data_IF_204827217269
#
_entry.id   IF_204827217269
#
_cell.length_a   1.000
_cell.length_b   1.000
_cell.length_c   1.000
_cell.angle_alpha   90.00
_cell.angle_beta   90.00
_cell.angle_gamma   90.00
#
_symmetry.space_group_name_H-M   'P 1'
#
loop_
_entity.id
_entity.type
_entity.pdbx_description
1 polymer ?
#
# COMPACT_ATOMS: atom_id res chain seq x y z
N UNK A 1 38.43 26.73 66.00
CA UNK A 1 37.42 27.43 64.78
C UNK A 1 37.65 27.34 63.48
N UNK A 2 37.75 26.38 63.03
CA UNK A 2 37.77 26.26 61.41
C UNK A 2 36.57 24.83 61.52
N UNK A 3 35.72 25.13 60.34
CA UNK A 3 34.70 24.22 59.59
C UNK A 3 35.11 23.82 58.06
N UNK A 4 35.95 22.59 58.15
CA UNK A 4 35.80 22.18 56.36
C UNK A 4 34.10 21.60 55.91
N UNK A 5 34.20 22.74 55.16
CA UNK A 5 32.93 22.33 54.34
C UNK A 5 32.71 21.25 53.49
N UNK A 6 31.89 20.43 53.46
CA UNK A 6 31.40 19.65 52.71
C UNK A 6 30.85 19.65 51.44
N UNK A 7 32.00 19.96 49.93
CA UNK A 7 31.41 20.03 48.69
C UNK A 7 32.64 19.10 47.64
N UNK A 8 32.45 18.05 47.78
CA UNK A 8 33.35 17.62 46.40
C UNK A 8 32.41 16.35 46.25
N UNK A 9 31.36 15.87 47.13
CA UNK A 9 30.68 14.92 46.43
C UNK A 9 28.44 14.84 45.61
N UNK A 10 29.41 16.05 45.24
CA UNK A 10 27.79 16.29 44.11
C UNK A 10 27.95 15.76 42.55
N UNK A 11 29.68 16.05 42.22
CA UNK A 11 29.80 16.29 41.02
C UNK A 11 29.63 14.92 40.30
N UNK A 12 30.53 13.65 41.20
CA UNK A 12 30.67 12.28 40.57
C UNK A 12 29.98 11.78 40.16
N UNK A 13 28.16 11.88 40.86
CA UNK A 13 27.06 11.14 40.57
C UNK A 13 26.69 11.56 39.13
N UNK A 14 26.84 12.94 39.22
CA UNK A 14 26.24 13.41 37.41
C UNK A 14 27.15 13.09 36.24
N UNK A 15 28.23 12.72 36.44
CA UNK A 15 29.10 12.30 35.52
C UNK A 15 29.00 10.53 35.26
N UNK A 16 28.93 9.80 35.77
CA UNK A 16 28.12 8.50 35.75
C UNK A 16 27.15 8.62 35.05
N UNK A 17 26.40 9.54 35.57
CA UNK A 17 24.48 9.23 34.65
C UNK A 17 25.06 9.67 33.26
N UNK A 18 25.66 10.22 32.94
CA UNK A 18 26.01 11.12 31.60
C UNK A 18 26.79 9.85 30.78
N UNK A 19 27.44 9.14 31.38
CA UNK A 19 28.44 8.36 30.97
C UNK A 19 27.27 6.92 30.53
N UNK A 20 26.27 6.35 31.54
CA UNK A 20 25.71 5.51 31.34
C UNK A 20 24.58 5.87 30.04
N UNK A 21 24.35 7.52 29.93
CA UNK A 21 23.01 7.75 28.68
C UNK A 21 23.91 7.40 27.54
N UNK A 22 24.80 7.99 27.55
CA UNK A 22 25.64 7.68 26.08
C UNK A 22 26.39 6.50 25.57
N UNK A 23 26.04 5.48 26.16
CA UNK A 23 26.26 3.71 25.99
C UNK A 23 25.15 3.39 24.94
N UNK A 24 25.31 3.61 23.28
CA UNK A 24 24.40 2.97 22.57
C UNK A 24 24.40 0.85 22.80
N UNK A 25 23.17 0.89 23.28
CA UNK A 25 22.57 -0.41 23.15
C UNK A 25 22.97 -0.91 22.29
N UNK A 26 24.07 -1.56 21.83
CA UNK A 26 24.41 -2.78 20.54
C UNK A 26 23.07 -3.54 20.67
N UNK A 27 21.55 -3.09 20.58
CA UNK A 27 20.98 -4.21 20.34
C UNK A 27 20.45 -3.64 19.06
N UNK A 28 20.24 -4.67 17.95
CA UNK A 28 19.51 -4.49 16.93
C UNK A 28 18.51 -3.86 16.71
N UNK A 29 18.39 -2.57 17.14
CA UNK A 29 16.76 -1.72 16.93
C UNK A 29 16.34 -1.91 14.99
N UNK A 30 15.99 -3.34 14.94
CA UNK A 30 14.92 -3.04 13.94
C UNK A 30 13.93 -1.44 14.71
N UNK A 31 13.97 -0.73 13.33
CA UNK A 31 13.37 0.55 13.51
C UNK A 31 12.04 -0.29 13.35
N UNK A 32 11.02 -0.75 14.89
CA UNK A 32 9.62 -1.34 14.50
C UNK A 32 9.23 0.49 14.05
N UNK A 33 9.08 0.60 12.78
CA UNK A 33 8.37 1.68 12.08
C UNK A 33 7.12 1.80 12.36
N UNK A 34 6.38 2.03 13.59
CA UNK A 34 5.21 2.57 14.12
C UNK A 34 4.54 3.44 12.75
N UNK A 35 3.73 2.55 11.70
CA UNK A 35 3.36 3.03 10.95
C UNK A 35 2.20 3.54 11.62
N UNK A 36 2.12 4.96 11.93
CA UNK A 36 0.87 5.70 12.01
C UNK A 36 0.12 5.55 10.51
N UNK A 37 -0.81 4.75 10.68
CA UNK A 37 -1.80 4.81 9.55
C UNK A 37 -2.14 5.83 9.58
N UNK A 38 -1.59 6.97 8.59
CA UNK A 38 -2.33 8.31 8.34
C UNK A 38 -3.17 7.75 6.78
N UNK A 39 -4.22 7.69 7.53
CA UNK A 39 -6.01 7.46 7.24
C UNK A 39 -5.69 9.35 7.03
N UNK A 40 -4.86 9.75 6.02
CA UNK A 40 -5.32 11.34 5.57
C UNK A 40 -6.90 11.27 5.64
N UNK A 41 -7.19 12.10 6.46
CA UNK A 41 -8.59 13.00 6.73
C UNK A 41 -9.05 13.14 4.89
N UNK A 42 -10.22 13.50 4.76
CA UNK A 42 -10.99 13.42 3.62
C UNK A 42 -11.01 15.08 3.36
N UNK A 43 -9.96 15.75 3.25
CA UNK A 43 -9.73 16.77 2.62
C UNK A 43 -9.34 16.82 1.34
N UNK A 44 -10.53 16.81 0.19
CA UNK A 44 -10.66 17.53 -1.16
C UNK A 44 -10.08 16.74 -2.15
N UNK A 45 -11.00 16.24 -2.46
CA UNK A 45 -10.45 15.18 -3.72
C UNK A 45 -10.05 15.39 -5.14
N UNK A 46 -9.38 16.61 -4.64
CA UNK A 46 -8.56 17.35 -6.48
C UNK A 46 -7.53 16.27 -7.19
N UNK A 47 -7.08 15.44 -6.36
CA UNK A 47 -5.99 14.80 -7.04
C UNK A 47 -6.54 13.40 -7.55
N UNK A 48 -7.54 13.09 -7.97
CA UNK A 48 -8.14 12.24 -8.10
C UNK A 48 -8.97 11.74 -9.13
N UNK A 49 -8.84 11.28 -9.81
CA UNK A 49 -9.14 10.88 -11.52
C UNK A 49 -10.08 9.88 -11.55
N UNK A 50 -10.83 9.56 -12.43
CA UNK A 50 -12.20 9.14 -12.89
C UNK A 50 -11.89 8.65 -14.23
N UNK A 51 -11.17 9.62 -15.30
CA UNK A 51 -10.92 9.69 -16.69
C UNK A 51 -9.51 9.10 -16.77
N UNK A 52 -9.38 8.08 -16.94
CA UNK A 52 -8.17 7.12 -16.49
C UNK A 52 -8.22 6.42 -18.00
N UNK A 53 -7.52 6.54 -19.03
CA UNK A 53 -7.50 5.94 -20.12
C UNK A 53 -6.00 4.58 -20.72
N UNK A 54 -6.45 4.20 -21.68
CA UNK A 54 -5.70 3.09 -21.93
C UNK A 54 -3.88 4.11 -22.37
N UNK A 55 -3.30 2.97 -22.28
CA UNK A 55 -2.24 3.38 -22.76
C UNK A 55 -0.92 1.51 -22.79
N UNK A 56 -1.44 1.25 -23.78
CA UNK A 56 -1.00 -0.15 -24.11
C UNK A 56 0.95 -0.10 -24.24
N UNK A 57 1.32 0.31 -24.99
CA UNK A 57 2.71 0.50 -24.96
C UNK A 57 3.67 0.54 -24.04
N UNK A 58 3.26 1.60 -23.29
CA UNK A 58 3.58 1.35 -21.21
C UNK A 58 3.33 0.70 -20.61
N UNK A 59 1.95 -0.13 -20.30
CA UNK A 59 1.49 -1.03 -19.65
C UNK A 59 2.38 -2.09 -20.35
N UNK A 60 2.45 -2.88 -21.83
CA UNK A 60 3.49 -4.04 -22.40
C UNK A 60 4.84 -4.09 -21.95
N UNK A 61 5.67 -3.09 -21.89
CA UNK A 61 6.80 -2.53 -21.46
C UNK A 61 7.41 -3.07 -19.90
N UNK A 62 6.26 -2.87 -19.41
CA UNK A 62 6.21 -3.01 -17.75
C UNK A 62 5.52 -4.66 -17.93
N UNK A 63 4.63 -5.16 -18.25
CA UNK A 63 4.07 -6.37 -17.84
C UNK A 63 4.15 -7.63 -19.01
N UNK A 64 4.55 -7.11 -19.88
CA UNK A 64 4.80 -8.62 -20.83
C UNK A 64 6.67 -8.39 -21.58
N UNK A 65 6.94 -7.32 -21.83
CA UNK A 65 8.35 -7.42 -22.65
C UNK A 65 9.89 -8.51 -21.74
N UNK A 66 9.57 -8.06 -20.27
CA UNK A 66 10.62 -8.60 -19.72
C UNK A 66 10.82 -9.59 -18.87
N UNK A 67 9.46 -10.06 -18.63
CA UNK A 67 9.27 -11.09 -17.66
C UNK A 67 9.80 -10.67 -16.00
N UNK A 68 10.05 -9.58 -15.76
CA UNK A 68 10.71 -9.06 -14.70
C UNK A 68 9.72 -9.39 -13.36
N UNK A 69 10.31 -10.49 -12.52
CA UNK A 69 9.21 -10.90 -10.98
C UNK A 69 9.07 -9.62 -10.25
N UNK A 70 10.18 -8.63 -10.55
CA UNK A 70 9.95 -7.91 -9.54
C UNK A 70 8.79 -6.20 -9.69
N UNK A 71 8.27 -6.40 -10.77
CA UNK A 71 6.99 -5.55 -11.98
C UNK A 71 5.99 -6.10 -10.83
N UNK A 72 5.38 -5.28 -10.96
CA UNK A 72 3.67 -5.16 -10.33
C UNK A 72 2.59 -5.40 -11.32
N UNK A 73 1.99 -6.26 -11.91
CA UNK A 73 0.83 -6.41 -12.81
C UNK A 73 0.01 -6.41 -11.90
N UNK A 74 -1.48 -5.81 -12.27
CA UNK A 74 -2.87 -6.03 -11.76
C UNK A 74 -3.66 -6.52 -13.25
N UNK A 75 -4.72 -7.83 -12.65
CA UNK A 75 -5.59 -7.90 -13.51
C UNK A 75 -7.08 -8.37 -12.70
N UNK A 76 -7.92 -7.39 -13.03
CA UNK A 76 -9.29 -8.08 -12.74
C UNK A 76 -9.86 -9.38 -13.09
N UNK A 77 -9.86 -10.10 -12.68
CA UNK A 77 -11.04 -11.57 -13.18
C UNK A 77 -12.00 -11.34 -13.00
N UNK A 78 -12.90 -10.05 -12.04
CA UNK A 78 -13.60 -9.84 -11.97
C UNK A 78 -14.34 -8.43 -11.89
N UNK A 79 -14.83 -7.58 -12.06
CA UNK A 79 -15.12 -5.95 -11.93
C UNK A 79 -13.68 -5.47 -12.84
N UNK A 80 -13.92 -4.47 -13.15
CA UNK A 80 -12.54 -3.13 -13.83
C UNK A 80 -12.53 -1.93 -13.56
N UNK A 81 -11.77 -1.14 -14.18
CA UNK A 81 -11.83 0.20 -13.41
C UNK A 81 -12.45 1.39 -14.31
N UNK A 82 -13.69 0.70 -14.77
CA UNK A 82 -14.21 2.35 -15.58
C UNK A 82 -15.39 2.64 -14.66
N UNK A 83 -15.27 3.89 -14.47
CA UNK A 83 -15.93 4.61 -13.63
C UNK A 83 -15.18 4.49 -12.12
N UNK A 84 -13.87 3.64 -12.02
CA UNK A 84 -13.09 4.15 -10.42
C UNK A 84 -13.02 5.44 -10.75
N UNK A 85 -12.58 5.51 -9.25
CA UNK A 85 -11.74 6.58 -8.77
C UNK A 85 -10.34 6.52 -8.90
N UNK A 86 -9.43 6.83 -9.09
CA UNK A 86 -8.04 6.08 -8.69
C UNK A 86 -7.07 7.34 -8.09
N UNK A 87 -6.48 7.78 -7.46
CA UNK A 87 -5.11 8.89 -6.72
C UNK A 87 -4.15 7.98 -6.65
N UNK A 88 -2.66 8.87 -6.58
CA UNK A 88 -2.04 8.76 -6.15
C UNK A 88 -2.09 9.24 -4.29
N UNK A 89 -1.18 8.38 -3.68
CA UNK A 89 -1.03 8.74 -2.16
C UNK A 89 -0.39 9.64 -1.99
N UNK A 90 0.92 9.75 -2.94
CA UNK A 90 1.70 11.50 -3.03
C UNK A 90 1.06 12.14 -3.73
N UNK A 91 1.79 13.63 -3.93
CA UNK A 91 1.17 14.27 -4.75
C UNK A 91 1.51 14.22 -6.56
N UNK A 92 0.53 14.06 -7.14
CA UNK A 92 0.66 13.56 -8.82
C UNK A 92 -0.69 13.91 -9.20
N UNK A 93 0.00 13.73 -10.85
CA UNK A 93 -1.37 13.30 -11.96
C UNK A 93 -1.14 11.55 -11.85
N UNK A 94 -2.37 10.97 -11.55
CA UNK A 94 -2.18 9.62 -11.58
C UNK A 94 -2.65 9.23 -12.94
N UNK A 95 -3.31 9.85 -13.95
CA UNK A 95 -3.16 9.39 -15.07
C UNK A 95 -1.76 9.27 -15.84
N UNK A 96 -0.78 10.06 -15.63
CA UNK A 96 0.40 9.49 -16.21
C UNK A 96 1.13 8.55 -15.87
N UNK A 97 0.52 7.75 -14.47
CA UNK A 97 1.51 6.64 -13.64
C UNK A 97 0.39 6.47 -13.55
N UNK A 98 -0.36 5.32 -13.66
CA UNK A 98 -1.07 4.39 -14.27
C UNK A 98 -1.21 3.81 -15.37
N UNK A 99 -0.81 2.79 -15.76
CA UNK A 99 -0.70 2.60 -17.20
C UNK A 99 -1.71 1.12 -17.60
N UNK A 100 -2.67 1.64 -18.00
CA UNK A 100 -3.71 0.61 -18.36
C UNK A 100 -3.40 0.27 -19.78
N UNK A 101 -3.98 -1.69 -20.01
CA UNK A 101 -3.65 -1.87 -20.90
C UNK A 101 -4.05 -1.23 -22.13
N UNK A 102 -5.73 -1.82 -22.00
CA UNK A 102 -6.86 -1.28 -23.13
C UNK A 102 -7.90 -1.04 -22.43
N UNK A 103 -9.33 -0.99 -23.14
CA UNK A 103 -10.30 -0.41 -23.13
C UNK A 103 -11.02 -1.10 -22.31
N UNK A 104 -10.85 -2.13 -22.18
CA UNK A 104 -11.41 -3.28 -21.38
C UNK A 104 -11.33 -2.81 -19.74
N UNK A 105 -10.26 -2.23 -19.55
CA UNK A 105 -10.07 -1.50 -18.08
C UNK A 105 -9.47 -2.47 -17.30
N UNK A 106 -9.44 -4.11 -17.32
CA UNK A 106 -9.59 -5.35 -16.62
C UNK A 106 -7.92 -5.08 -16.19
N UNK A 107 -6.91 -5.09 -17.28
CA UNK A 107 -5.35 -4.78 -16.44
C UNK A 107 -4.38 -3.61 -16.34
N UNK A 108 -3.29 -3.25 -15.53
CA UNK A 108 -2.90 -2.26 -15.12
C UNK A 108 -1.92 -2.50 -14.35
N UNK A 109 -0.71 -1.46 -14.40
CA UNK A 109 0.14 -1.44 -14.09
C UNK A 109 0.49 0.23 -13.39
N UNK A 110 1.75 0.17 -12.26
CA UNK A 110 1.83 1.52 -12.29
C UNK A 110 3.50 1.92 -12.83
N UNK A 111 3.62 3.39 -12.98
CA UNK A 111 4.92 3.56 -13.94
C UNK A 111 6.19 3.24 -13.06
N UNK A 112 6.41 3.73 -11.82
CA UNK A 112 7.60 3.32 -10.86
C UNK A 112 6.87 2.38 -9.91
N UNK A 113 7.19 1.58 -9.44
CA UNK A 113 6.61 0.40 -8.10
C UNK A 113 6.48 0.95 -6.91
N UNK A 114 7.82 2.57 -6.48
CA UNK A 114 7.63 3.01 -4.92
C UNK A 114 6.34 3.59 -4.99
N UNK A 115 5.39 4.34 -6.16
CA UNK A 115 4.31 4.85 -6.07
C UNK A 115 3.23 4.21 -5.61
N UNK A 116 2.49 4.69 -4.20
CA UNK A 116 1.69 4.39 -3.82
C UNK A 116 0.12 5.03 -4.60
N UNK A 117 -0.40 4.09 -4.75
CA UNK A 117 -2.22 4.64 -5.12
C UNK A 117 -3.26 3.65 -4.60
N UNK A 118 -4.09 4.61 -4.66
CA UNK A 118 -5.64 4.01 -4.01
C UNK A 118 -6.93 4.24 -5.39
N UNK A 119 -7.34 3.20 -5.63
CA UNK A 119 -8.67 2.63 -6.06
C UNK A 119 -10.11 2.63 -5.61
N UNK A 120 -11.12 3.74 -5.55
CA UNK A 120 -12.00 3.53 -5.19
C UNK A 120 -13.12 3.04 -6.56
N UNK A 121 -14.28 2.00 -6.17
CA UNK A 121 -14.64 1.33 -7.23
C UNK A 121 -16.67 1.62 -6.71
N UNK A 122 -16.61 3.19 -7.01
CA UNK A 122 -17.98 3.77 -6.54
C UNK A 122 -18.93 3.22 -7.17
N UNK A 123 -19.12 2.08 -8.29
CA UNK A 123 -20.08 1.72 -8.93
C UNK A 123 -19.96 0.78 -8.24
N UNK A 124 -18.89 -0.40 -8.12
CA UNK A 124 -18.80 -1.86 -7.36
C UNK A 124 -19.26 -2.02 -5.67
N UNK A 125 -20.42 -1.04 -5.51
CA UNK A 125 -20.57 -1.01 -4.20
C UNK A 125 -19.75 -0.19 -3.51
N UNK A 126 -18.60 0.74 -3.92
CA UNK A 126 -18.11 1.38 -3.17
C UNK A 126 -16.92 1.03 -2.43
N UNK A 127 -16.12 -0.46 -2.83
CA UNK A 127 -14.99 -0.89 -2.48
C UNK A 127 -13.55 -0.48 -2.69
N UNK A 128 -12.33 -0.64 -2.33
CA UNK A 128 -11.39 -0.01 -2.23
C UNK A 128 -10.14 -0.95 -2.78
N UNK A 129 -9.34 -0.28 -3.16
CA UNK A 129 -7.66 -1.07 -3.02
C UNK A 129 -7.04 -0.27 -2.94
N UNK A 130 -5.85 -0.54 -1.70
CA UNK A 130 -4.56 0.57 -1.92
C UNK A 130 -3.56 -0.03 -1.70
N UNK A 131 -2.12 0.51 -3.02
CA UNK A 131 -1.13 -0.92 -2.90
C UNK A 131 -0.24 0.45 -2.68
N UNK A 132 1.28 0.33 -1.53
CA UNK A 132 1.80 1.14 -1.30
C UNK A 132 3.01 0.08 -0.65
N UNK A 133 4.81 0.58 -0.19
CA UNK A 133 5.29 -0.04 0.98
C UNK A 133 6.33 -1.00 -0.26
N UNK A 134 6.10 -0.73 -1.80
CA UNK A 134 7.13 -1.78 -2.25
C UNK A 134 8.28 -1.58 -2.53
N UNK A 135 9.19 -2.86 -1.71
CA UNK A 135 10.32 -3.36 -1.81
C UNK A 135 11.18 -3.57 -3.54
N UNK A 136 12.12 -2.69 -3.11
CA UNK A 136 12.42 -3.16 -5.05
C UNK A 136 13.90 -4.32 -5.04
N UNK A 137 13.58 -4.91 -3.73
CA UNK A 137 14.75 -5.94 -3.56
C UNK A 137 14.01 -7.54 -3.88
N UNK A 138 12.92 -7.41 -3.24
CA UNK A 138 12.15 -8.48 -3.54
C UNK A 138 10.94 -8.60 -3.94
N UNK A 139 10.41 -7.50 -4.72
CA UNK A 139 9.24 -7.42 -5.61
C UNK A 139 8.03 -6.86 -4.56
N UNK A 140 8.31 -7.25 -3.35
CA UNK A 140 7.18 -7.20 -2.32
C UNK A 140 5.97 -6.09 -2.05
N UNK A 141 5.26 -6.05 -2.12
CA UNK A 141 4.42 -4.56 -1.98
C UNK A 141 3.18 -5.36 -1.15
N UNK A 142 2.99 -4.29 0.03
CA UNK A 142 1.50 -3.93 0.67
C UNK A 142 0.03 -4.22 -0.22
N UNK A 143 -0.49 -5.08 -0.19
CA UNK A 143 -2.31 -4.63 -0.46
C UNK A 143 -2.80 -4.43 0.29
N UNK A 144 -3.72 -3.53 0.24
CA UNK A 144 -4.94 -3.47 1.58
C UNK A 144 -6.41 -3.21 0.56
N UNK A 145 -7.49 -3.96 1.00
CA UNK A 145 -8.80 -3.74 0.46
C UNK A 145 -9.56 -3.02 1.78
N UNK A 146 -10.55 -2.52 1.09
CA UNK A 146 -11.64 -1.84 1.90
C UNK A 146 -12.94 -2.64 1.27
N UNK A 147 -13.89 -2.65 2.36
CA UNK A 147 -15.36 -3.07 1.72
C UNK A 147 -16.01 -1.90 2.18
N UNK A 148 -16.91 -1.67 0.77
CA UNK A 148 -17.77 -0.50 0.50
C UNK A 148 -18.62 -0.79 1.36
N UNK A 149 -19.83 0.78 1.36
CA UNK A 149 -20.62 1.16 2.44
C UNK A 149 -22.24 -0.12 1.70
N UNK A 150 -21.73 -1.00 0.73
CA UNK A 150 -22.90 -1.79 -0.42
C UNK A 150 -22.59 -3.03 0.22
N UNK A 151 -22.89 -4.01 1.22
CA UNK A 151 -22.58 -4.73 1.81
C UNK A 151 -22.73 -6.32 0.47
N UNK A 152 -23.75 -6.10 -0.17
CA UNK A 152 -23.82 -6.76 -1.08
C UNK A 152 -22.51 -7.41 -2.04
N UNK A 153 -21.56 -6.43 -2.31
CA UNK A 153 -20.81 -6.75 -3.16
C UNK A 153 -19.41 -6.55 -2.16
N UNK A 154 -18.19 -7.79 -2.61
CA UNK A 154 -17.49 -7.97 -1.90
C UNK A 154 -16.28 -7.73 -2.93
N UNK A 155 -15.41 -7.92 -2.51
CA UNK A 155 -13.57 -7.59 -2.76
C UNK A 155 -12.62 -8.47 -2.39
N UNK A 156 -11.84 -9.00 -3.07
CA UNK A 156 -10.82 -9.96 -2.39
C UNK A 156 -10.02 -9.85 -3.58
N UNK A 157 -8.66 -10.31 -3.06
CA UNK A 157 -7.42 -10.39 -4.20
C UNK A 157 -6.60 -11.71 -4.01
N UNK A 158 -6.01 -12.18 -4.48
CA UNK A 158 -5.24 -13.33 -5.16
C UNK A 158 -3.78 -12.74 -5.61
N UNK A 159 -2.51 -13.46 -5.21
CA UNK A 159 -1.92 -13.49 -5.89
C UNK A 159 -1.57 -14.61 -6.92
N UNK A 160 -0.46 -14.92 -7.89
CA UNK A 160 -0.22 -15.60 -8.56
C UNK A 160 0.36 -17.17 -7.81
N UNK A 161 0.50 -17.09 -7.18
CA UNK A 161 1.39 -18.49 -6.20
C UNK A 161 -0.17 -19.05 -5.38
N UNK A 162 -1.13 -19.96 -6.36
CA UNK A 162 -1.28 -20.62 -5.70
C UNK A 162 -3.17 -20.63 -6.47
N UNK A 163 -4.30 -21.20 -5.29
CA UNK A 163 -5.61 -20.51 -6.19
C UNK A 163 -6.43 -19.70 -5.16
N UNK A 164 -5.83 -19.54 -4.01
CA UNK A 164 -6.63 -19.25 -2.70
C UNK A 164 -6.80 -17.52 -2.93
N UNK A 165 -7.81 -17.00 -2.04
CA UNK A 165 -7.97 -15.29 -1.84
C UNK A 165 -7.01 -15.37 -0.35
N UNK A 166 -5.68 -15.08 -1.25
CA UNK A 166 -4.94 -14.25 0.06
C UNK A 166 -5.41 -12.57 0.83
N UNK A 167 -6.57 -12.43 0.65
CA UNK A 167 -7.08 -11.33 1.31
C UNK A 167 -8.60 -11.49 1.09
N UNK A 168 -9.66 -11.52 1.57
CA UNK A 168 -10.63 -10.97 1.45
C UNK A 168 -11.69 -10.01 2.17
N UNK A 169 -12.29 -9.15 2.01
CA UNK A 169 -12.80 -8.34 2.58
C UNK A 169 -14.67 -8.92 3.33
N UNK A 170 -14.94 -9.75 3.02
CA UNK A 170 -15.97 -10.38 3.36
C UNK A 170 -16.51 -10.08 5.05
N UNK A 171 -15.69 -10.58 5.71
CA UNK A 171 -16.41 -10.24 7.01
C UNK A 171 -15.14 -8.79 8.08
N UNK A 172 -14.48 -8.42 6.95
CA UNK A 172 -14.05 -7.25 7.99
C UNK A 172 -13.72 -6.08 7.08
N UNK A 173 -14.10 -4.94 7.72
CA UNK A 173 -14.22 -3.13 7.04
C UNK A 173 -12.65 -2.92 6.14
N UNK A 174 -11.82 -3.67 6.70
CA UNK A 174 -10.59 -3.14 6.02
C UNK A 174 -9.61 -4.56 6.15
N UNK A 175 -8.78 -4.95 5.10
CA UNK A 175 -7.48 -6.29 5.30
C UNK A 175 -6.52 -6.06 4.59
N UNK A 176 -5.44 -6.07 5.05
CA UNK A 176 -4.31 -6.27 4.21
C UNK A 176 -3.40 -7.00 4.39
N UNK A 177 -2.30 -7.81 3.29
CA UNK A 177 -1.67 -8.29 3.32
C UNK A 177 0.02 -8.14 2.55
N UNK A 178 1.30 -8.57 2.67
CA UNK A 178 2.29 -8.04 1.71
C UNK A 178 2.17 -9.21 0.92
N UNK A 179 2.47 -9.24 -0.27
CA UNK A 179 2.84 -10.01 -1.83
C UNK A 179 3.30 -9.31 -2.56
N UNK A 180 4.36 -10.92 -2.63
CA UNK A 180 5.47 -10.91 -3.98
C UNK A 180 5.55 -11.40 -4.94
N UNK A 181 4.52 -12.09 -5.38
CA UNK A 181 4.24 -12.55 -6.91
C UNK A 181 4.07 -11.30 -7.89
N UNK A 182 4.43 -11.18 -8.64
CA UNK A 182 4.26 -10.34 -10.20
C UNK A 182 3.11 -9.84 -10.64
N UNK A 183 2.25 -10.86 -10.60
CA UNK A 183 0.26 -10.74 -10.63
C UNK A 183 -0.43 -10.97 -9.61
N UNK A 184 -1.10 -9.71 -9.23
CA UNK A 184 -2.13 -9.30 -8.33
C UNK A 184 -3.76 -9.38 -9.11
N UNK A 185 -4.12 -10.20 -8.70
CA UNK A 185 -5.43 -10.63 -9.04
C UNK A 185 -6.28 -10.10 -8.63
N UNK A 186 -7.41 -9.24 -8.72
CA UNK A 186 -8.26 -8.43 -8.02
C UNK A 186 -10.20 -8.86 -8.52
N UNK A 187 -10.83 -8.79 -7.82
CA UNK A 187 -11.77 -9.78 -7.93
C UNK A 187 -13.07 -9.60 -7.08
N UNK A 188 -14.19 -8.23 -8.04
CA UNK A 188 -15.11 -7.56 -7.14
C UNK A 188 -16.02 -8.25 -7.41
N UNK A 189 -17.10 -8.76 -7.13
CA UNK A 189 -18.27 -9.16 -7.75
C UNK A 189 -19.50 -9.08 -6.58
N UNK A 190 -20.70 -9.09 -6.93
CA UNK A 190 -22.13 -8.76 -5.72
C UNK A 190 -22.38 -10.36 -5.68
N UNK A 191 -23.14 -10.33 -4.74
CA UNK A 191 -23.55 -11.74 -4.36
C UNK A 191 -24.82 -12.18 -5.67
N UNK A 192 -24.92 -11.49 -6.23
CA UNK A 192 -26.52 -11.63 -7.47
C UNK A 192 -25.38 -12.38 -8.40
N UNK A 193 -24.46 -12.31 -8.61
CA UNK A 193 -23.84 -12.68 -9.80
C UNK A 193 -22.45 -13.78 -9.18
N UNK A 194 -22.64 -14.59 -8.29
CA UNK A 194 -21.95 -16.04 -8.42
C UNK A 194 -22.55 -16.85 -9.06
N UNK A 195 -21.80 -17.02 -10.50
CA UNK A 195 -21.62 -18.04 -11.52
C UNK A 195 -20.32 -18.43 -11.61
#
# INVERSE_FOLDING_TARGET
MTRASTSAANFGLLLVALVLMLHPVMGELTSRHIRHHLFAREDSNDKCHTDLVANYQEYKTRCEDNNDPQKTCFTHWAGDLKGSKACLIAEGDVRKKLMIKDDTMTDFTIDKPADSFQIWYPKLGGVSLSYDNFDSSTGCKDITIQRGKNFLWNIWVSDEDGDDKDIDASYYSATSKRLCSKWIHIHISSSFWNF
#
